data_IF_703587688852
#
_entry.id   IF_703587688852
#
_cell.length_a   1.000
_cell.length_b   1.000
_cell.length_c   1.000
_cell.angle_alpha   90.00
_cell.angle_beta   90.00
_cell.angle_gamma   90.00
#
_symmetry.space_group_name_H-M   'P 1'
#
loop_
_entity.id
_entity.type
_entity.pdbx_description
1 polymer ?
#
# COMPACT_ATOMS: atom_id res chain seq x y z
N UNK A 1 22.52 18.80 -31.42
CA UNK A 1 23.70 18.17 -30.79
C UNK A 1 23.46 17.61 -29.64
N UNK A 2 23.38 16.34 -29.52
CA UNK A 2 22.87 15.22 -28.69
C UNK A 2 23.54 15.71 -27.02
N UNK A 3 22.89 16.67 -26.39
CA UNK A 3 23.55 16.55 -24.92
C UNK A 3 23.32 15.47 -24.22
N UNK A 4 24.29 14.78 -23.90
CA UNK A 4 23.87 13.42 -23.06
C UNK A 4 23.67 13.42 -22.04
N UNK A 5 22.88 12.80 -21.78
CA UNK A 5 22.16 12.67 -20.19
C UNK A 5 22.93 12.29 -19.51
N UNK A 6 22.97 13.29 -18.32
CA UNK A 6 23.92 12.99 -16.92
C UNK A 6 23.82 11.41 -16.32
N UNK A 7 24.64 11.14 -16.05
CA UNK A 7 24.47 9.55 -14.95
C UNK A 7 23.97 9.82 -13.78
N UNK A 8 22.94 8.67 -13.23
CA UNK A 8 22.31 9.36 -11.57
C UNK A 8 23.16 9.91 -10.47
N UNK A 9 24.32 9.57 -10.32
CA UNK A 9 25.04 10.03 -9.53
C UNK A 9 25.76 12.15 -9.60
N UNK A 10 26.07 12.43 -10.83
CA UNK A 10 26.09 13.31 -11.41
C UNK A 10 25.13 14.32 -11.45
N UNK A 11 23.66 13.59 -11.65
CA UNK A 11 22.43 14.05 -11.53
C UNK A 11 22.12 14.97 -10.34
N UNK A 12 22.32 13.79 -9.38
CA UNK A 12 21.46 14.42 -7.91
C UNK A 12 22.61 14.97 -7.38
N UNK A 13 24.36 15.09 -7.59
CA UNK A 13 24.97 16.34 -7.11
C UNK A 13 24.81 17.14 -7.30
N UNK A 14 24.47 17.93 -9.38
CA UNK A 14 24.10 18.53 -9.43
C UNK A 14 22.98 19.52 -9.19
N UNK A 15 21.75 18.33 -8.89
CA UNK A 15 20.75 19.04 -8.57
C UNK A 15 20.97 19.73 -6.82
N UNK A 16 21.66 18.99 -6.27
CA UNK A 16 22.09 19.77 -4.80
C UNK A 16 22.90 21.01 -4.48
N UNK A 17 23.52 21.31 -5.51
CA UNK A 17 24.78 21.99 -5.81
C UNK A 17 24.33 23.25 -6.16
N UNK A 18 23.20 23.18 -7.32
CA UNK A 18 22.01 24.29 -8.01
C UNK A 18 21.28 24.75 -7.64
N UNK A 19 20.03 23.68 -6.99
CA UNK A 19 18.83 23.74 -6.80
C UNK A 19 18.37 25.38 -6.20
N UNK A 20 19.03 25.92 -5.54
CA UNK A 20 18.68 26.97 -4.58
C UNK A 20 19.04 28.47 -6.23
N UNK A 21 19.79 27.83 -6.88
CA UNK A 21 19.77 29.31 -7.72
C UNK A 21 18.32 29.39 -8.38
N UNK A 22 17.31 27.99 -8.27
CA UNK A 22 16.31 28.57 -9.27
C UNK A 22 15.06 28.71 -7.81
N UNK A 23 15.50 28.56 -6.76
CA UNK A 23 14.60 29.37 -5.71
C UNK A 23 14.50 30.89 -5.55
N UNK A 24 13.70 31.34 -4.95
CA UNK A 24 13.25 32.76 -4.29
C UNK A 24 14.36 33.19 -3.67
N UNK A 25 14.96 34.72 -3.19
CA UNK A 25 15.80 34.68 -2.78
C UNK A 25 15.72 34.37 -0.77
N UNK A 26 14.53 34.34 -0.69
CA UNK A 26 14.17 34.03 0.62
C UNK A 26 15.14 32.61 1.08
N UNK A 27 14.93 31.48 -0.13
CA UNK A 27 15.54 30.53 0.40
C UNK A 27 17.26 30.54 0.05
N UNK A 28 17.82 31.79 0.41
CA UNK A 28 19.50 31.73 -0.09
C UNK A 28 19.83 30.92 0.70
N UNK A 29 19.74 31.03 2.45
CA UNK A 29 20.70 30.13 3.23
C UNK A 29 20.08 28.54 3.06
N UNK A 30 19.24 28.11 2.72
CA UNK A 30 18.38 27.05 3.15
C UNK A 30 19.63 25.79 3.11
N UNK A 31 19.63 25.05 3.94
CA UNK A 31 20.44 23.70 3.86
C UNK A 31 20.02 22.56 3.26
N UNK A 32 20.87 22.36 1.96
CA UNK A 32 20.21 21.57 0.76
C UNK A 32 20.79 20.34 1.57
N UNK A 33 20.37 19.23 1.62
CA UNK A 33 20.70 17.91 1.98
C UNK A 33 20.29 16.76 1.19
N UNK A 34 20.68 15.31 0.67
CA UNK A 34 20.58 14.10 0.27
C UNK A 34 20.88 13.25 1.25
N UNK A 35 19.26 12.30 0.88
CA UNK A 35 19.98 11.00 2.16
C UNK A 35 19.34 10.13 1.46
N UNK A 36 19.16 8.75 2.05
CA UNK A 36 18.75 7.60 1.90
C UNK A 36 17.50 7.43 2.50
N UNK A 37 16.35 7.53 2.07
CA UNK A 37 14.82 7.15 3.00
C UNK A 37 14.25 5.81 2.12
N UNK A 38 14.02 5.41 3.35
CA UNK A 38 13.19 3.55 3.36
C UNK A 38 11.99 4.38 3.02
N UNK A 39 11.07 3.73 1.98
CA UNK A 39 9.53 3.54 1.62
C UNK A 39 9.59 2.21 1.77
N UNK A 40 8.30 2.15 1.95
CA UNK A 40 7.85 0.64 2.21
C UNK A 40 7.91 -0.40 1.00
N UNK A 41 7.90 -1.58 1.28
CA UNK A 41 9.16 -3.09 0.77
C UNK A 41 10.66 -2.64 0.74
N UNK A 42 11.02 -1.98 1.90
CA UNK A 42 12.33 -1.32 1.81
C UNK A 42 12.66 -0.72 0.41
N UNK A 43 12.23 -0.39 -0.10
CA UNK A 43 12.33 0.99 -1.07
C UNK A 43 12.94 2.32 -0.92
N UNK A 44 14.59 1.74 -0.99
CA UNK A 44 15.58 3.05 -0.81
C UNK A 44 15.46 3.53 -2.15
N UNK A 45 15.26 5.11 -1.90
CA UNK A 45 15.11 6.27 -2.44
C UNK A 45 15.92 7.48 -2.09
N UNK A 46 16.65 7.70 -2.51
CA UNK A 46 17.07 9.33 -2.85
C UNK A 46 16.16 10.86 -2.33
N UNK A 47 16.17 10.43 -1.36
CA UNK A 47 15.40 12.03 -1.06
C UNK A 47 15.96 13.00 -0.45
N UNK A 48 16.21 14.20 -1.58
CA UNK A 48 16.20 15.54 -1.17
C UNK A 48 15.59 16.47 -0.35
N UNK A 49 16.30 17.10 0.62
CA UNK A 49 15.81 17.71 1.27
C UNK A 49 16.34 19.05 1.44
N UNK A 50 15.73 20.65 1.73
CA UNK A 50 15.84 21.46 1.60
C UNK A 50 15.02 22.33 3.21
N UNK A 51 15.94 22.70 3.81
CA UNK A 51 16.25 22.88 5.33
C UNK A 51 15.75 24.68 5.15
N UNK A 52 15.02 25.45 5.36
CA UNK A 52 14.65 26.90 5.38
C UNK A 52 14.14 27.47 6.84
N UNK A 53 14.61 26.71 8.22
CA UNK A 53 14.48 26.87 9.74
C UNK A 53 13.19 26.59 9.85
N UNK A 54 12.37 25.99 8.96
CA UNK A 54 10.92 25.66 8.89
C UNK A 54 11.21 23.50 10.05
N UNK A 55 10.09 23.90 10.41
CA UNK A 55 10.43 22.40 11.69
C UNK A 55 9.96 20.62 10.70
N UNK A 56 9.47 21.33 9.12
CA UNK A 56 8.80 20.46 8.52
C UNK A 56 9.30 20.60 7.21
N UNK A 57 9.93 20.09 6.01
CA UNK A 57 10.21 19.58 4.68
C UNK A 57 9.91 18.99 3.87
N UNK A 58 9.27 18.92 3.00
CA UNK A 58 8.87 18.04 2.08
C UNK A 58 10.13 17.30 1.49
N UNK A 59 10.02 15.79 1.20
CA UNK A 59 10.96 15.34 1.08
C UNK A 59 10.69 14.79 -0.62
N UNK A 60 11.65 15.63 -1.68
CA UNK A 60 11.80 15.30 -3.29
C UNK A 60 12.95 13.96 -3.35
N UNK A 61 12.15 13.22 -4.03
CA UNK A 61 12.49 11.58 -4.17
C UNK A 61 13.15 11.90 -5.82
N UNK A 62 14.22 12.04 -5.79
CA UNK A 62 15.62 11.97 -6.85
C UNK A 62 15.18 11.32 -8.00
N UNK A 63 14.60 9.98 -7.58
CA UNK A 63 14.97 8.78 -8.66
C UNK A 63 13.88 8.65 -9.22
N UNK A 64 13.09 9.22 -8.92
CA UNK A 64 11.63 9.29 -10.59
C UNK A 64 11.85 10.61 -11.06
N UNK A 65 12.69 11.58 -10.90
CA UNK A 65 12.83 12.63 -11.27
C UNK A 65 13.86 12.36 -12.20
N UNK A 66 15.03 11.78 -11.94
CA UNK A 66 15.98 11.04 -12.74
C UNK A 66 15.46 9.90 -14.16
N UNK A 67 14.72 9.04 -14.19
CA UNK A 67 13.99 8.40 -14.55
C UNK A 67 13.00 9.72 -15.68
N UNK A 68 12.29 10.25 -14.86
CA UNK A 68 11.94 11.26 -16.08
C UNK A 68 12.85 12.31 -16.69
N UNK A 69 14.04 12.39 -16.12
CA UNK A 69 15.01 13.24 -17.32
C UNK A 69 15.79 12.45 -18.66
N UNK A 70 15.79 11.31 -17.93
CA UNK A 70 16.26 9.96 -19.05
C UNK A 70 15.49 10.01 -20.06
N UNK A 71 14.17 9.81 -19.84
CA UNK A 71 12.97 9.46 -20.50
C UNK A 71 12.55 10.33 -21.70
N UNK A 72 13.06 11.73 -21.75
CA UNK A 72 12.38 12.97 -21.72
C UNK A 72 14.09 13.66 -22.55
N UNK A 73 14.18 13.36 -23.56
CA UNK A 73 15.63 14.20 -24.28
C UNK A 73 15.38 15.68 -24.33
N UNK A 74 14.05 16.19 -24.07
CA UNK A 74 14.01 17.85 -23.80
C UNK A 74 14.16 18.36 -22.27
N UNK A 75 13.97 17.15 -21.52
CA UNK A 75 13.94 17.44 -20.39
C UNK A 75 15.53 18.15 -19.80
N UNK A 76 16.12 19.74 -19.97
CA UNK A 76 16.73 19.81 -19.09
C UNK A 76 17.16 20.14 -17.63
N UNK A 77 18.45 20.48 -17.07
CA UNK A 77 18.46 20.15 -15.46
C UNK A 77 18.03 21.65 -15.16
N UNK A 78 17.86 22.87 -15.71
CA UNK A 78 16.99 23.98 -15.06
C UNK A 78 15.51 23.46 -15.06
N UNK A 79 14.69 22.66 -15.98
CA UNK A 79 13.60 22.51 -15.91
C UNK A 79 13.03 21.46 -14.88
N UNK A 80 14.52 20.71 -14.51
CA UNK A 80 14.06 19.99 -13.43
C UNK A 80 14.61 20.52 -11.89
N UNK A 81 14.94 21.37 -11.74
CA UNK A 81 15.29 22.48 -10.50
C UNK A 81 13.94 23.25 -10.68
N UNK A 82 13.50 23.74 -11.69
CA UNK A 82 11.52 24.28 -11.64
C UNK A 82 11.01 23.42 -11.03
N UNK A 83 10.34 22.48 -11.65
CA UNK A 83 9.81 21.30 -11.12
C UNK A 83 9.59 20.49 -9.81
N UNK A 84 10.85 20.95 -9.06
CA UNK A 84 11.31 20.50 -7.76
C UNK A 84 10.61 21.72 -6.84
N UNK A 85 11.17 22.96 -7.39
CA UNK A 85 10.06 24.25 -6.50
C UNK A 85 8.75 23.93 -6.52
N UNK A 86 8.75 23.91 -7.59
CA UNK A 86 6.80 23.78 -8.02
C UNK A 86 6.50 22.67 -7.01
N UNK A 87 7.00 21.48 -6.96
CA UNK A 87 6.67 20.18 -6.25
C UNK A 87 7.02 20.68 -4.88
N UNK A 88 8.14 21.02 -4.27
CA UNK A 88 8.31 21.53 -2.88
C UNK A 88 7.45 22.43 -2.54
N UNK A 89 7.01 23.63 -3.35
CA UNK A 89 5.63 24.54 -2.93
C UNK A 89 4.73 24.12 -2.87
N UNK A 90 4.33 23.29 -3.74
CA UNK A 90 2.90 22.86 -3.54
C UNK A 90 2.45 21.73 -2.84
N UNK A 91 3.87 20.71 -1.96
CA UNK A 91 3.42 19.86 -0.77
C UNK A 91 3.97 20.48 0.39
N UNK A 92 4.10 22.09 0.25
CA UNK A 92 4.26 22.80 1.43
C UNK A 92 3.24 22.85 2.49
N UNK A 93 3.07 22.07 3.75
CA UNK A 93 2.15 22.63 4.46
C UNK A 93 0.91 23.58 4.40
N UNK A 94 -0.40 23.30 4.72
CA UNK A 94 -0.98 25.06 4.38
C UNK A 94 -1.81 24.51 6.00
N UNK A 95 -1.51 23.50 6.98
CA UNK A 95 -1.08 23.28 8.15
C UNK A 95 -0.57 23.45 9.02
N UNK A 96 -0.70 23.56 10.46
CA UNK A 96 -0.07 23.82 11.72
C UNK A 96 0.39 22.34 12.11
N UNK A 97 1.48 21.78 11.63
CA UNK A 97 2.26 20.38 12.15
C UNK A 97 2.47 20.40 14.03
N UNK A 98 1.49 19.45 14.82
CA UNK A 98 1.92 19.73 16.16
C UNK A 98 3.10 19.06 16.23
N UNK A 99 3.73 19.57 17.69
CA UNK A 99 5.40 19.11 18.13
C UNK A 99 4.76 17.76 18.43
N UNK A 100 5.63 16.80 17.38
CA UNK A 100 5.44 15.25 17.69
C UNK A 100 6.10 14.88 18.82
N UNK A 101 6.82 15.51 19.21
CA UNK A 101 7.18 15.08 20.96
C UNK A 101 5.98 14.87 22.05
N UNK A 102 4.81 15.62 21.89
CA UNK A 102 4.37 16.02 22.79
C UNK A 102 2.94 15.23 22.48
N UNK A 103 3.12 13.98 23.06
CA UNK A 103 2.01 12.71 22.98
C UNK A 103 0.18 13.69 23.13
N UNK A 104 -0.27 13.95 23.88
CA UNK A 104 -1.26 14.93 23.96
C UNK A 104 -1.83 15.81 22.66
N UNK A 105 -0.66 16.42 22.16
CA UNK A 105 -1.28 16.93 20.83
C UNK A 105 -1.29 16.65 19.51
N UNK A 106 -1.16 15.07 19.70
CA UNK A 106 -0.95 13.81 18.57
C UNK A 106 -1.70 12.75 18.87
N UNK A 107 -2.00 12.59 19.62
CA UNK A 107 -2.69 11.40 20.02
C UNK A 107 -3.99 11.09 19.28
N UNK A 108 -4.59 11.47 19.15
CA UNK A 108 -6.00 11.91 18.28
C UNK A 108 -5.38 11.36 16.35
N UNK A 109 -4.52 12.19 15.99
CA UNK A 109 -4.20 11.33 14.94
C UNK A 109 -3.36 10.46 14.59
N UNK A 110 -2.98 9.29 15.83
CA UNK A 110 -2.02 8.50 15.58
C UNK A 110 -3.54 7.14 14.67
N UNK A 111 -2.69 6.43 13.30
CA UNK A 111 -3.29 5.85 12.86
C UNK A 111 -2.45 4.73 12.97
N UNK A 112 -2.85 3.41 12.09
CA UNK A 112 -2.13 2.30 11.51
C UNK A 112 -1.69 2.38 9.76
N UNK A 113 -0.32 1.81 9.90
CA UNK A 113 -0.65 1.19 8.40
C UNK A 113 -0.45 -0.08 8.07
N UNK A 114 -0.80 -0.91 7.54
CA UNK A 114 -0.37 -2.16 7.15
C UNK A 114 1.00 -1.90 6.14
N UNK A 115 1.84 -2.63 6.46
CA UNK A 115 3.46 -3.34 5.67
C UNK A 115 3.54 -4.78 5.89
N UNK A 116 4.18 -5.34 5.00
CA UNK A 116 4.56 -6.72 4.99
C UNK A 116 5.65 -6.69 6.02
N UNK A 117 5.85 -7.96 6.88
CA UNK A 117 6.74 -7.85 7.80
C UNK A 117 8.22 -8.20 6.92
N UNK A 118 8.20 -9.44 6.08
CA UNK A 118 9.10 -9.70 5.57
C UNK A 118 9.93 -9.05 4.86
N UNK A 119 9.13 -8.34 3.82
CA UNK A 119 9.90 -7.11 3.20
C UNK A 119 9.81 -5.74 3.69
N UNK A 120 9.58 -5.37 4.60
CA UNK A 120 10.06 -4.54 5.75
C UNK A 120 11.23 -4.71 6.59
N UNK A 121 11.83 -5.23 6.53
CA UNK A 121 12.92 -6.13 7.58
C UNK A 121 13.73 -4.43 8.47
N UNK A 122 14.11 -3.99 7.11
CA UNK A 122 15.20 -2.67 7.21
C UNK A 122 14.46 -1.33 8.08
N UNK A 123 13.46 -1.39 7.25
CA UNK A 123 12.38 -0.66 8.08
C UNK A 123 11.84 -0.74 9.57
N UNK A 124 11.43 -1.85 9.97
CA UNK A 124 10.82 -1.94 11.09
C UNK A 124 12.17 -2.42 12.14
N UNK A 125 13.28 -1.90 11.94
CA UNK A 125 14.39 -1.75 12.92
C UNK A 125 14.28 -0.77 13.77
N UNK A 126 14.18 0.46 13.54
CA UNK A 126 13.49 1.62 13.88
C UNK A 126 11.79 2.11 14.30
N UNK A 127 11.19 1.32 13.74
CA UNK A 127 9.39 1.83 13.78
C UNK A 127 8.71 0.88 14.92
N UNK A 128 8.14 0.82 15.83
CA UNK A 128 7.33 -0.24 16.81
C UNK A 128 6.08 -0.47 15.64
N UNK A 129 5.59 -1.75 15.89
CA UNK A 129 5.03 -2.11 15.28
C UNK A 129 4.00 -3.24 16.02
N UNK A 130 2.61 -3.90 15.34
CA UNK A 130 2.41 -4.74 16.04
C UNK A 130 2.25 -6.20 15.19
N UNK A 131 2.50 -6.72 15.40
CA UNK A 131 2.26 -8.35 14.19
C UNK A 131 0.80 -8.86 13.84
N UNK A 132 0.60 -8.90 12.80
CA UNK A 132 -0.54 -9.20 12.11
C UNK A 132 -0.58 -10.50 11.40
N UNK A 133 -0.65 -11.42 11.08
CA UNK A 133 -0.40 -12.62 9.92
C UNK A 133 1.20 -12.72 9.96
N UNK A 134 1.18 -12.53 8.59
CA UNK A 134 2.80 -11.85 8.00
C UNK A 134 3.07 -10.61 7.80
N UNK A 135 1.79 -9.65 8.51
CA UNK A 135 1.66 -8.09 8.27
C UNK A 135 2.70 -7.49 9.53
N UNK A 136 2.92 -6.16 9.54
CA UNK A 136 2.76 -5.71 10.58
C UNK A 136 2.39 -3.62 10.77
N UNK A 137 1.47 -3.77 11.55
CA UNK A 137 0.83 -2.46 11.85
C UNK A 137 1.99 -1.83 12.71
N UNK A 138 2.76 -0.72 11.53
CA UNK A 138 3.20 0.03 12.06
C UNK A 138 2.50 1.64 12.20
N UNK A 139 2.95 2.50 13.13
CA UNK A 139 2.52 3.63 13.54
C UNK A 139 2.47 5.14 12.59
N UNK A 140 1.52 5.77 12.72
CA UNK A 140 1.75 6.86 11.94
C UNK A 140 0.87 7.96 12.25
N UNK A 141 1.24 9.28 12.36
CA UNK A 141 0.58 10.56 12.52
C UNK A 141 -0.04 10.99 11.28
N UNK A 142 -1.18 10.81 11.31
CA UNK A 142 -2.03 11.49 10.19
C UNK A 142 -2.48 12.91 9.86
N UNK A 143 -1.56 14.10 9.34
CA UNK A 143 -1.57 15.13 8.91
C UNK A 143 -2.75 15.55 8.24
N UNK A 144 -2.94 14.81 7.28
CA UNK A 144 -3.87 15.00 5.57
C UNK A 144 -3.51 13.94 5.36
N UNK A 145 -5.23 13.53 4.07
CA UNK A 145 -5.01 12.44 3.71
C UNK A 145 -3.54 12.05 3.40
N UNK A 146 -3.14 12.85 2.31
CA UNK A 146 -1.78 12.90 1.96
C UNK A 146 -0.55 12.65 2.53
N UNK A 147 -0.87 13.28 3.70
CA UNK A 147 0.57 13.39 4.51
C UNK A 147 0.57 12.92 5.86
N UNK A 148 1.77 12.35 6.48
CA UNK A 148 2.11 11.69 7.65
C UNK A 148 3.13 11.88 8.13
N UNK A 149 3.56 11.50 9.45
CA UNK A 149 4.83 11.29 10.08
C UNK A 149 4.72 9.80 10.65
N UNK A 150 6.02 8.85 10.11
CA UNK A 150 6.02 7.82 10.70
C UNK A 150 6.35 8.10 12.00
N UNK A 151 6.10 7.21 12.99
CA UNK A 151 6.34 7.45 14.22
C UNK A 151 7.64 6.40 14.42
N UNK A 152 8.85 6.81 14.81
CA UNK A 152 10.12 5.91 15.37
C UNK A 152 10.18 5.55 16.35
N UNK A 153 11.15 4.67 16.84
CA UNK A 153 11.16 4.34 18.29
C UNK A 153 11.66 5.41 19.15
N UNK A 154 12.50 6.64 18.49
CA UNK A 154 12.75 7.66 19.30
C UNK A 154 11.45 8.39 19.72
N UNK A 155 10.36 8.49 18.64
CA UNK A 155 9.08 9.63 19.04
C UNK A 155 8.55 8.54 19.67
N UNK A 156 8.47 7.34 19.81
CA UNK A 156 8.15 6.56 20.73
C UNK A 156 8.31 6.78 22.36
N UNK A 157 9.57 6.37 22.27
CA UNK A 157 10.00 6.29 23.77
C UNK A 157 9.75 7.66 24.19
N UNK A 158 9.44 9.10 23.59
CA UNK A 158 9.18 10.42 24.55
C UNK A 158 7.84 10.34 24.92
N UNK A 159 6.86 9.78 24.85
CA UNK A 159 5.91 9.48 25.11
C UNK A 159 5.62 8.34 26.11
N UNK A 160 6.46 7.88 26.87
CA UNK A 160 6.42 7.60 28.40
C UNK A 160 5.03 6.41 28.22
N UNK A 161 4.38 5.59 27.16
CA UNK A 161 3.11 4.82 27.35
C UNK A 161 3.70 3.69 26.72
N UNK A 162 2.84 2.71 26.64
CA UNK A 162 2.79 1.46 26.83
C UNK A 162 2.57 0.90 24.98
N UNK A 163 3.15 0.04 24.42
CA UNK A 163 2.87 -0.06 23.08
C UNK A 163 1.61 -0.64 22.96
N UNK A 164 1.41 -1.41 24.08
CA UNK A 164 -0.80 -2.00 23.92
C UNK A 164 -1.47 -0.46 24.20
N UNK A 165 -1.29 0.34 24.78
CA UNK A 165 -1.90 1.60 25.19
C UNK A 165 -1.62 2.51 23.60
N UNK A 166 -0.92 2.74 23.04
CA UNK A 166 -0.56 2.70 21.58
C UNK A 166 -1.52 2.07 20.85
N UNK A 167 -1.17 0.76 20.80
CA UNK A 167 -1.83 0.02 19.78
C UNK A 167 -3.71 0.61 20.06
N UNK A 168 -4.39 0.42 20.85
CA UNK A 168 -5.51 0.64 21.53
C UNK A 168 -5.73 2.08 20.66
N UNK A 169 -5.04 2.84 20.75
CA UNK A 169 -5.38 4.45 20.30
C UNK A 169 -5.53 4.60 18.72
N UNK A 170 -4.39 3.70 18.39
CA UNK A 170 -4.26 3.89 16.97
C UNK A 170 -5.11 3.29 16.30
N UNK A 171 -5.72 1.73 16.89
CA UNK A 171 -7.00 1.34 16.56
C UNK A 171 -8.05 2.00 16.65
N UNK A 172 -8.87 2.90 17.11
CA UNK A 172 -9.40 3.53 17.29
C UNK A 172 -9.98 4.56 16.22
N UNK A 173 -8.42 5.73 16.04
CA UNK A 173 -8.22 6.51 15.56
C UNK A 173 -8.28 6.11 14.46
N UNK A 174 -7.59 4.69 13.74
CA UNK A 174 -7.50 4.28 12.67
C UNK A 174 -9.11 4.01 11.70
N UNK A 175 -9.83 3.38 12.89
CA UNK A 175 -10.93 3.25 12.35
C UNK A 175 -12.04 4.36 12.07
N UNK A 176 -12.03 5.27 13.17
CA UNK A 176 -12.67 6.98 13.14
C UNK A 176 -12.44 7.73 11.91
N UNK A 177 -10.87 7.54 11.77
CA UNK A 177 -10.58 8.58 10.23
C UNK A 177 -10.34 7.47 8.84
N UNK A 178 -10.49 6.36 8.86
CA UNK A 178 -9.98 5.70 7.90
C UNK A 178 -11.87 5.20 7.53
N UNK A 179 -12.57 5.47 7.94
CA UNK A 179 -14.56 5.19 7.67
C UNK A 179 -14.41 3.98 6.89
N UNK A 180 -14.14 2.91 6.77
CA UNK A 180 -14.42 1.45 6.29
C UNK A 180 -15.47 1.89 5.41
N UNK A 181 -15.21 1.62 3.89
CA UNK A 181 -16.25 1.32 2.97
C UNK A 181 -16.10 0.43 1.84
N UNK A 182 -17.06 -0.04 1.62
CA UNK A 182 -17.50 -1.46 1.03
C UNK A 182 -18.05 -0.99 -0.45
N UNK A 183 -17.83 -1.37 -1.69
CA UNK A 183 -18.21 -1.19 -2.92
C UNK A 183 -17.89 -2.12 -3.78
N UNK A 184 -19.46 -2.02 -4.76
CA UNK A 184 -19.71 -3.53 -5.72
C UNK A 184 -18.50 -2.73 -6.59
N UNK A 185 -17.66 -3.75 -7.02
CA UNK A 185 -16.68 -3.53 -8.21
C UNK A 185 -17.07 -2.88 -9.06
N UNK A 186 -17.89 -4.11 -9.63
CA UNK A 186 -18.76 -4.16 -10.88
C UNK A 186 -19.81 -2.58 -11.51
N UNK A 187 -20.45 -2.07 -9.99
CA UNK A 187 -21.04 -0.20 -9.91
C UNK A 187 -20.05 0.37 -10.06
N UNK A 188 -18.08 0.41 -9.56
CA UNK A 188 -17.19 1.28 -9.24
C UNK A 188 -16.97 1.20 -10.99
N UNK A 189 -16.60 -0.33 -11.55
CA UNK A 189 -16.19 -0.03 -12.98
C UNK A 189 -17.05 0.85 -14.07
N UNK A 190 -18.28 0.64 -13.63
CA UNK A 190 -19.53 1.31 -14.44
C UNK A 190 -19.40 2.86 -14.09
N UNK A 191 -18.90 2.96 -13.38
CA UNK A 191 -18.98 4.31 -13.12
C UNK A 191 -17.41 5.37 -14.07
N UNK A 192 -16.11 3.94 -13.48
CA UNK A 192 -15.24 5.04 -14.11
C UNK A 192 -15.23 4.99 -15.25
N UNK A 193 -15.56 4.25 -16.24
CA UNK A 193 -16.22 3.72 -17.61
C UNK A 193 -17.11 4.32 -18.68
N UNK A 194 -17.92 5.32 -17.90
CA UNK A 194 -19.11 6.07 -17.82
C UNK A 194 -20.33 5.29 -18.80
N UNK A 195 -20.23 3.98 -18.57
CA UNK A 195 -21.37 3.43 -18.88
C UNK A 195 -23.19 3.32 -18.40
N UNK A 196 -23.09 4.44 -17.18
CA UNK A 196 -24.14 5.08 -16.75
C UNK A 196 -24.46 6.11 -16.82
N UNK A 197 -25.00 6.45 -17.84
CA UNK A 197 -25.78 7.09 -18.41
C UNK A 197 -27.43 7.53 -17.76
N UNK A 198 -28.15 8.14 -17.08
CA UNK A 198 -29.94 7.84 -16.37
C UNK A 198 -30.01 6.26 -15.64
N UNK A 199 -29.22 6.95 -14.70
CA UNK A 199 -29.97 6.54 -13.44
C UNK A 199 -29.15 6.14 -12.38
N UNK A 200 -29.44 7.07 -11.29
CA UNK A 200 -28.67 6.82 -10.01
C UNK A 200 -29.25 5.52 -9.45
N UNK A 201 -27.13 4.69 -9.76
CA UNK A 201 -27.53 3.39 -9.34
C UNK A 201 -27.44 3.39 -7.79
N UNK A 202 -28.33 2.43 -7.05
CA UNK A 202 -28.79 2.16 -5.87
C UNK A 202 -27.74 1.71 -4.68
N UNK A 203 -26.82 1.26 -5.60
CA UNK A 203 -25.60 0.88 -4.58
C UNK A 203 -24.50 2.04 -4.70
N UNK A 204 -24.44 2.92 -3.67
CA UNK A 204 -23.20 3.77 -3.05
C UNK A 204 -22.45 3.16 -2.26
N UNK A 205 -21.25 3.63 -2.24
CA UNK A 205 -20.12 2.69 -1.42
C UNK A 205 -20.89 2.90 0.17
N UNK A 206 -20.66 1.81 1.21
CA UNK A 206 -21.12 1.32 2.42
C UNK A 206 -20.59 1.57 2.95
N UNK A 207 -21.23 2.70 3.97
CA UNK A 207 -20.06 2.40 5.14
C UNK A 207 -19.92 1.36 6.16
N UNK A 208 -19.28 1.07 6.80
CA UNK A 208 -19.38 -0.23 7.13
C UNK A 208 -19.30 -0.17 9.32
N UNK A 209 -18.99 1.28 9.26
CA UNK A 209 -19.69 1.64 10.69
C UNK A 209 -20.79 2.05 10.83
N UNK A 210 -21.77 2.45 9.92
CA UNK A 210 -22.86 3.21 10.52
C UNK A 210 -24.29 2.21 9.68
N UNK A 211 -23.96 1.38 8.99
CA UNK A 211 -24.72 0.18 8.45
C UNK A 211 -25.05 -1.00 9.13
N UNK A 212 -26.35 -0.76 8.49
CA UNK A 212 -27.33 -1.90 9.68
C UNK A 212 -27.15 -3.46 9.24
N UNK A 213 -27.02 -4.65 9.53
CA UNK A 213 -26.85 -6.03 9.29
C UNK A 213 -27.70 -6.47 8.06
N UNK A 214 -29.29 -6.29 8.12
CA UNK A 214 -30.11 -6.10 7.66
C UNK A 214 -29.84 -5.27 6.07
N UNK A 215 -29.81 -3.62 5.83
CA UNK A 215 -28.94 -3.02 4.64
C UNK A 215 -27.68 -3.69 4.36
N UNK A 216 -26.88 -4.31 5.12
CA UNK A 216 -25.64 -4.73 4.77
C UNK A 216 -25.92 -6.17 3.94
N UNK A 217 -26.87 -6.93 4.56
CA UNK A 217 -26.99 -8.27 3.67
C UNK A 217 -28.12 -7.91 2.46
N UNK A 218 -28.60 -6.96 2.30
CA UNK A 218 -29.49 -6.32 1.27
C UNK A 218 -28.60 -6.26 0.12
N UNK A 219 -27.61 -4.97 0.12
CA UNK A 219 -26.62 -4.73 -0.51
C UNK A 219 -25.75 -5.86 -1.17
N UNK A 220 -25.18 -6.93 -0.61
CA UNK A 220 -24.85 -8.58 -1.01
C UNK A 220 -25.94 -9.24 -1.57
N UNK A 221 -26.93 -9.51 -1.43
CA UNK A 221 -27.85 -10.03 -2.52
C UNK A 221 -28.46 -9.12 -3.46
N UNK A 222 -28.16 -8.32 -3.32
CA UNK A 222 -28.26 -7.62 -4.93
C UNK A 222 -26.88 -7.30 -5.67
N UNK A 223 -26.09 -7.32 -5.28
CA UNK A 223 -25.01 -7.37 -6.23
C UNK A 223 -24.72 -9.23 -6.64
N UNK A 224 -25.05 -9.52 -5.35
CA UNK A 224 -24.97 -11.29 -6.06
C UNK A 224 -25.22 -11.48 -6.67
N UNK A 225 -27.03 -11.80 -6.71
CA UNK A 225 -28.11 -12.07 -7.74
C UNK A 225 -28.09 -11.72 -8.98
N UNK A 226 -27.19 -10.32 -9.60
CA UNK A 226 -27.23 -10.14 -10.37
C UNK A 226 -26.21 -9.81 -11.47
N UNK A 227 -25.36 -10.95 -11.21
CA UNK A 227 -24.04 -11.21 -11.70
C UNK A 227 -24.14 -12.37 -12.09
N UNK A 228 -23.67 -12.90 -13.64
CA UNK A 228 -23.40 -14.12 -13.97
C UNK A 228 -21.60 -14.12 -13.67
N UNK A 229 -20.87 -13.69 -13.05
CA UNK A 229 -19.51 -13.25 -12.79
C UNK A 229 -19.24 -13.99 -11.21
N UNK A 230 -18.18 -14.30 -10.90
CA UNK A 230 -18.04 -13.91 -9.11
C UNK A 230 -17.97 -12.26 -9.20
N UNK A 231 -18.35 -12.65 -7.73
CA UNK A 231 -18.97 -11.19 -7.09
C UNK A 231 -17.23 -10.86 -6.67
N UNK A 232 -17.21 -9.59 -6.56
CA UNK A 232 -16.06 -8.80 -6.37
C UNK A 232 -16.17 -7.46 -5.47
N UNK A 233 -16.10 -7.46 -4.36
CA UNK A 233 -16.06 -6.15 -3.64
C UNK A 233 -15.16 -5.59 -3.14
N UNK A 234 -14.79 -3.93 -3.04
CA UNK A 234 -13.44 -3.45 -2.61
C UNK A 234 -13.49 -2.77 -1.75
N UNK A 235 -12.95 -3.46 -0.42
CA UNK A 235 -12.70 -2.37 1.19
C UNK A 235 -11.85 -1.37 0.59
N UNK A 236 -12.47 -0.23 0.54
CA UNK A 236 -11.75 0.81 1.09
C UNK A 236 -11.55 1.76 2.03
N UNK A 237 -10.68 2.71 2.15
CA UNK A 237 -10.90 4.04 3.14
C UNK A 237 -11.71 5.42 2.73
N UNK A 238 -12.34 5.57 3.14
CA UNK A 238 -13.30 6.85 2.23
C UNK A 238 -12.11 8.31 1.62
N UNK A 239 -10.88 8.13 2.56
CA UNK A 239 -9.50 8.78 1.70
C UNK A 239 -9.07 7.97 0.69
N UNK A 240 -9.21 6.90 0.47
CA UNK A 240 -8.64 5.49 -0.15
C UNK A 240 -6.97 5.79 0.02
N UNK A 241 -6.67 5.88 0.79
CA UNK A 241 -5.13 6.31 1.35
C UNK A 241 -5.17 5.01 2.61
N UNK A 242 -3.69 3.87 2.33
CA UNK A 242 -3.47 3.14 3.40
C UNK A 242 -5.29 2.12 4.20
N UNK A 243 -6.04 1.85 2.56
CA UNK A 243 -7.47 1.18 3.64
C UNK A 243 -7.10 -0.48 3.77
N UNK A 244 -5.96 -1.10 3.64
CA UNK A 244 -6.12 -2.17 3.59
C UNK A 244 -5.80 -2.11 4.99
N UNK A 245 -5.73 -1.07 5.79
CA UNK A 245 -5.58 -1.26 7.19
C UNK A 245 -7.04 -1.82 7.78
N UNK A 246 -8.05 -1.18 6.98
CA UNK A 246 -9.62 -2.21 7.46
C UNK A 246 -9.21 -3.31 7.96
N UNK A 247 -9.00 -4.40 7.19
CA UNK A 247 -8.52 -5.72 7.46
C UNK A 247 -8.35 -6.02 9.28
N UNK A 248 -7.67 -4.79 9.81
CA UNK A 248 -7.67 -4.83 11.38
C UNK A 248 -8.92 -5.16 11.95
N UNK A 249 -10.04 -4.58 11.62
CA UNK A 249 -11.56 -4.35 11.75
C UNK A 249 -12.29 -5.44 12.28
N UNK A 250 -11.72 -6.46 13.27
CA UNK A 250 -12.24 -7.45 13.04
C UNK A 250 -13.93 -7.83 13.38
N UNK A 251 -14.51 -6.68 14.02
CA UNK A 251 -15.66 -6.52 14.01
C UNK A 251 -16.40 -6.27 12.60
N UNK A 252 -15.83 -5.32 11.90
CA UNK A 252 -15.97 -5.60 10.57
C UNK A 252 -15.86 -6.74 9.54
N UNK A 253 -14.82 -7.29 9.63
CA UNK A 253 -14.99 -8.64 9.22
C UNK A 253 -15.80 -9.63 9.72
N UNK A 254 -16.64 -9.74 10.84
CA UNK A 254 -17.58 -10.35 11.57
C UNK A 254 -18.76 -9.57 10.56
N UNK A 255 -18.76 -8.70 10.75
CA UNK A 255 -20.30 -8.14 10.09
C UNK A 255 -20.43 -8.83 8.21
N UNK A 256 -19.34 -8.49 7.81
CA UNK A 256 -19.46 -9.23 6.29
C UNK A 256 -19.49 -10.60 6.31
N UNK A 257 -19.00 -10.96 7.17
CA UNK A 257 -18.88 -12.82 7.53
C UNK A 257 -20.31 -13.17 7.71
N UNK A 258 -21.23 -12.54 8.48
CA UNK A 258 -22.76 -12.37 8.52
C UNK A 258 -23.86 -12.24 7.71
N UNK A 259 -23.09 -11.09 7.06
CA UNK A 259 -24.22 -10.47 6.49
C UNK A 259 -23.76 -11.03 4.75
N UNK A 260 -22.98 -12.16 4.84
CA UNK A 260 -22.62 -12.75 3.56
C UNK A 260 -23.12 -14.53 3.53
N UNK A 261 -23.55 -14.81 5.17
CA UNK A 261 -23.78 -15.71 5.44
C UNK A 261 -22.83 -16.85 5.27
N UNK A 262 -21.60 -16.67 4.55
CA UNK A 262 -20.41 -17.60 3.89
C UNK A 262 -19.13 -17.14 4.63
N UNK A 263 -17.63 -17.92 4.66
CA UNK A 263 -16.86 -17.19 4.49
C UNK A 263 -16.40 -16.47 3.33
N UNK A 264 -15.16 -15.70 3.42
CA UNK A 264 -14.59 -14.65 2.65
C UNK A 264 -13.44 -15.32 2.24
N UNK A 265 -12.91 -14.70 0.78
CA UNK A 265 -11.48 -14.57 0.33
C UNK A 265 -11.17 -12.83 0.86
N UNK A 266 -9.79 -12.48 1.04
CA UNK A 266 -9.33 -11.03 1.34
C UNK A 266 -7.72 -11.24 0.22
N UNK A 267 -8.16 -10.23 -0.76
CA UNK A 267 -7.04 -10.07 -1.51
C UNK A 267 -6.40 -8.69 -1.74
N UNK A 268 -5.08 -8.28 -1.01
CA UNK A 268 -4.30 -7.47 -0.83
C UNK A 268 -3.90 -6.67 -2.19
N UNK A 269 -5.48 -5.91 -2.97
CA UNK A 269 -4.93 -5.55 -4.54
C UNK A 269 -3.70 -4.42 -4.07
N UNK A 270 -3.31 -3.85 -3.14
CA UNK A 270 -2.61 -2.93 -2.91
C UNK A 270 -2.63 -2.76 -1.04
N UNK A 271 -1.63 -1.42 -0.52
CA UNK A 271 -1.59 -1.09 0.83
C UNK A 271 -3.02 0.01 1.04
N UNK A 272 -3.18 -0.16 -0.27
CA UNK A 272 -4.96 1.37 -0.35
C UNK A 272 -6.12 1.10 -0.31
N UNK A 273 -6.14 -0.52 -0.33
CA UNK A 273 -7.50 -1.06 -0.80
C UNK A 273 -7.29 -2.50 -0.33
N UNK A 274 -8.45 -3.25 -0.73
CA UNK A 274 -8.72 -4.64 -0.18
C UNK A 274 -9.85 -5.44 -1.35
N UNK A 275 -9.47 -7.01 -1.86
CA UNK A 275 -10.95 -7.13 -2.60
C UNK A 275 -11.35 -8.09 -1.70
N UNK A 276 -12.57 -8.02 -1.60
CA UNK A 276 -13.08 -8.93 -0.86
C UNK A 276 -14.15 -9.93 -2.28
N UNK A 277 -13.87 -11.14 -1.95
CA UNK A 277 -14.58 -12.35 -2.55
C UNK A 277 -15.68 -13.28 -1.71
N UNK A 278 -16.67 -13.36 -1.98
CA UNK A 278 -17.41 -14.49 -0.91
C UNK A 278 -17.14 -16.26 -1.32
N UNK A 279 -16.68 -16.82 -0.60
CA UNK A 279 -16.13 -17.79 -0.96
C UNK A 279 -17.37 -18.73 -1.66
N UNK A 280 -17.09 -19.50 -2.28
CA UNK A 280 -17.95 -20.17 -3.27
C UNK A 280 -17.34 -21.58 -4.35
N UNK A 281 -17.70 -22.29 -4.79
CA UNK A 281 -17.58 -23.76 -5.58
C UNK A 281 -16.72 -22.94 -6.69
N UNK A 282 -17.21 -22.45 -7.10
CA UNK A 282 -16.55 -21.48 -8.85
C UNK A 282 -14.88 -20.94 -8.48
N UNK A 283 -14.53 -21.37 -6.97
CA UNK A 283 -13.39 -20.22 -6.55
C UNK A 283 -12.52 -21.85 -6.30
N UNK A 284 -11.13 -21.41 -6.96
CA UNK A 284 -9.96 -22.50 -6.56
C UNK A 284 -8.56 -21.67 -5.93
N UNK A 285 -8.68 -21.45 -4.73
CA UNK A 285 -7.48 -20.63 -4.21
C UNK A 285 -6.02 -21.18 -4.69
N UNK A 286 -5.83 -22.43 -5.20
CA UNK A 286 -4.53 -22.22 -5.81
C UNK A 286 -4.10 -21.86 -7.15
N UNK A 287 -5.89 -21.24 -7.59
CA UNK A 287 -5.51 -20.49 -9.03
C UNK A 287 -5.56 -19.14 -8.57
N UNK A 288 -6.32 -18.44 -7.77
CA UNK A 288 -6.28 -17.03 -7.28
C UNK A 288 -4.48 -16.54 -6.69
N UNK A 289 -3.97 -17.87 -5.97
CA UNK A 289 -2.77 -17.08 -5.20
C UNK A 289 -1.33 -16.86 -6.61
N UNK A 290 -1.53 -17.60 -7.66
CA UNK A 290 -0.73 -16.83 -8.45
C UNK A 290 -0.95 -15.78 -9.24
N UNK A 291 -2.14 -15.34 -9.47
CA UNK A 291 -2.78 -14.51 -10.39
C UNK A 291 -2.28 -13.24 -9.33
N UNK A 292 -2.25 -13.20 -7.91
CA UNK A 292 -2.14 -12.20 -6.82
C UNK A 292 -0.77 -11.70 -7.42
N UNK A 293 0.29 -12.93 -7.47
CA UNK A 293 1.78 -12.65 -7.47
C UNK A 293 2.30 -12.37 -8.48
N UNK A 294 1.56 -12.60 -9.73
CA UNK A 294 2.07 -11.66 -11.10
C UNK A 294 1.52 -10.42 -10.88
N UNK A 295 0.17 -10.66 -11.17
CA UNK A 295 -0.15 -8.60 -10.89
C UNK A 295 0.73 -7.69 -10.24
N UNK A 296 0.92 -8.20 -8.88
CA UNK A 296 1.69 -7.37 -7.47
C UNK A 296 3.33 -7.27 -8.55
N UNK A 297 3.82 -8.50 -9.39
CA UNK A 297 5.03 -8.27 -10.00
C UNK A 297 4.83 -7.23 -11.18
N UNK A 298 4.17 -7.38 -11.75
CA UNK A 298 4.01 -6.61 -13.07
C UNK A 298 3.46 -5.71 -12.79
N UNK A 299 1.84 -4.91 -12.44
CA UNK A 299 1.46 -4.18 -12.50
C UNK A 299 1.47 -3.37 -11.18
N UNK A 300 2.34 -3.30 -9.87
CA UNK A 300 1.86 -2.51 -8.89
C UNK A 300 3.22 -2.29 -8.46
N UNK A 301 3.55 -0.77 -7.76
CA UNK A 301 4.46 -0.30 -8.27
C UNK A 301 4.97 -1.13 -6.23
N UNK A 302 6.30 -1.32 -6.20
CA UNK A 302 6.96 -1.50 -5.29
C UNK A 302 6.35 -0.96 -3.60
N UNK A 303 6.37 0.08 -3.61
CA UNK A 303 5.79 1.33 -2.46
C UNK A 303 4.51 0.54 -2.47
N UNK A 304 3.34 -0.04 -3.21
CA UNK A 304 2.27 0.23 -2.90
C UNK A 304 2.42 -1.34 -2.96
N UNK A 305 3.08 -2.65 -2.92
CA UNK A 305 2.57 -3.60 -2.40
C UNK A 305 2.27 -3.94 -1.58
N UNK A 306 1.54 -4.81 -0.60
CA UNK A 306 1.09 -5.18 0.98
C UNK A 306 1.55 -6.54 0.60
N UNK A 307 1.07 -7.98 0.03
CA UNK A 307 1.59 -9.18 0.39
C UNK A 307 0.94 -9.95 -1.05
N UNK A 308 1.42 -10.68 -1.54
CA UNK A 308 1.43 -11.99 -2.14
C UNK A 308 0.33 -13.25 -1.87
N UNK A 309 0.00 -12.94 -0.45
CA UNK A 309 -0.60 -14.20 0.45
C UNK A 309 -2.41 -13.55 -0.07
N UNK A 310 -2.96 -14.75 -0.42
CA UNK A 310 -4.40 -14.98 -0.21
C UNK A 310 -5.06 -15.02 1.22
N UNK A 311 -5.60 -14.26 1.93
CA UNK A 311 -6.53 -14.64 3.43
C UNK A 311 -7.67 -14.68 3.13
N UNK A 312 -8.72 -15.97 3.82
CA UNK A 312 -9.77 -16.03 4.53
C UNK A 312 -9.98 -15.93 5.78
N UNK A 313 -11.21 -15.37 5.71
CA UNK A 313 -12.07 -15.18 7.03
C UNK A 313 -13.01 -16.20 7.09
N UNK A 314 -12.64 -16.95 8.08
CA UNK A 314 -13.73 -17.91 8.37
C UNK A 314 -14.50 -17.33 9.01
N UNK A 315 -16.22 -18.02 8.59
CA UNK A 315 -17.25 -17.48 9.10
C UNK A 315 -17.52 -18.38 10.96
N UNK A 316 -17.23 -19.76 10.69
CA UNK A 316 -17.46 -20.15 11.63
C UNK A 316 -16.39 -19.83 12.93
N UNK A 317 -15.35 -19.98 12.58
CA UNK A 317 -14.13 -19.60 14.00
C UNK A 317 -14.26 -18.04 13.65
N UNK A 318 -14.92 -17.35 13.10
CA UNK A 318 -15.11 -16.23 13.17
C UNK A 318 -13.27 -15.18 13.24
N UNK A 319 -12.48 -15.51 12.03
CA UNK A 319 -11.06 -15.38 12.66
C UNK A 319 -10.57 -14.86 10.65
N UNK A 320 -9.59 -14.04 10.45
CA UNK A 320 -8.66 -14.05 9.26
C UNK A 320 -7.76 -15.17 9.20
N UNK A 321 -7.53 -15.88 8.54
CA UNK A 321 -6.42 -16.61 8.71
C UNK A 321 -5.93 -16.72 6.71
N UNK A 322 -4.36 -16.49 6.75
CA UNK A 322 -3.44 -16.94 5.28
C UNK A 322 -3.99 -18.24 4.94
N UNK A 323 -4.45 -18.41 3.74
CA UNK A 323 -4.64 -19.84 2.66
C UNK A 323 -3.31 -20.18 2.96
N UNK A 324 -3.18 -21.98 3.50
CA UNK A 324 -2.08 -22.09 3.07
C UNK A 324 -1.98 -23.09 1.87
N UNK A 325 -1.47 -23.03 0.94
CA UNK A 325 -1.04 -23.61 -0.30
C UNK A 325 -0.05 -24.81 0.12
N UNK A 326 -0.52 -25.94 -0.27
CA UNK A 326 0.40 -27.13 0.33
C UNK A 326 1.27 -26.85 -0.37
N UNK A 327 3.11 -26.88 -0.66
CA UNK A 327 3.93 -26.94 -1.27
C UNK A 327 3.92 -27.97 -2.59
N UNK A 328 3.56 -27.45 -3.82
CA UNK A 328 3.84 -28.40 -4.59
C UNK A 328 4.73 -29.45 -4.59
N UNK A 329 4.71 -31.02 -4.55
CA UNK A 329 5.62 -31.97 -3.97
C UNK A 329 6.53 -31.92 -4.67
N UNK A 330 7.80 -31.25 -4.27
CA UNK A 330 9.54 -30.92 -4.92
C UNK A 330 9.09 -32.34 -5.55
N UNK A 331 9.13 -31.92 -6.68
CA UNK A 331 9.86 -33.04 -7.83
C UNK A 331 11.31 -33.95 -7.23
N UNK A 332 10.82 -35.36 -6.98
CA UNK A 332 11.69 -35.91 -6.36
C UNK A 332 13.10 -35.89 -7.25
N UNK A 333 14.02 -35.70 -6.24
CA UNK A 333 15.76 -35.47 -6.67
C UNK A 333 15.82 -36.80 -7.67
N UNK A 334 15.36 -37.56 -7.24
CA UNK A 334 15.43 -39.12 -8.78
C UNK A 334 14.28 -38.94 -9.66
N UNK A 335 13.10 -37.92 -9.53
CA UNK A 335 12.94 -37.89 -11.02
C UNK A 335 13.84 -36.74 -11.55
N UNK A 336 14.06 -35.37 -10.61
CA UNK A 336 14.49 -34.73 -11.70
C UNK A 336 16.17 -35.16 -12.59
N UNK A 337 16.59 -36.30 -11.77
CA UNK A 337 17.98 -36.58 -12.42
C UNK A 337 17.92 -37.71 -13.38
N UNK A 338 16.07 -38.83 -13.29
CA UNK A 338 15.78 -39.19 -14.50
C UNK A 338 15.40 -38.43 -15.95
N UNK A 339 14.84 -37.55 -15.72
CA UNK A 339 14.49 -36.62 -16.69
C UNK A 339 15.51 -35.65 -17.45
N UNK A 340 16.60 -35.51 -16.49
CA UNK A 340 18.50 -35.07 -16.84
C UNK A 340 18.88 -35.72 -17.46
N UNK A 341 19.38 -37.51 -17.26
CA UNK A 341 19.20 -39.24 -17.72
C UNK A 341 19.04 -38.85 -19.48
N UNK A 342 17.84 -38.95 -18.86
CA UNK A 342 16.86 -39.40 -20.09
C UNK A 342 16.46 -37.85 -21.52
N UNK A 343 17.20 -36.92 -21.36
CA UNK A 343 17.22 -35.82 -21.92
C UNK A 343 18.42 -35.32 -22.60
N UNK A 344 19.75 -35.85 -21.47
CA UNK A 344 20.68 -36.18 -22.08
C UNK A 344 21.16 -37.15 -23.23
N UNK A 345 20.58 -38.56 -23.61
CA UNK A 345 20.97 -39.32 -24.04
C UNK A 345 19.73 -40.35 -24.86
N UNK A 346 19.39 -39.48 -26.05
CA UNK A 346 17.96 -40.01 -27.08
C UNK A 346 18.10 -41.53 -27.47
N UNK A 347 19.69 -41.83 -27.49
CA UNK A 347 20.06 -42.96 -28.69
C UNK A 347 20.19 -44.23 -28.16
N UNK A 348 19.99 -44.96 -26.99
CA UNK A 348 20.72 -45.92 -26.55
C UNK A 348 18.69 -47.12 -26.25
N UNK A 349 18.49 -46.93 -27.66
CA UNK A 349 17.37 -47.88 -27.45
C UNK A 349 16.67 -48.40 -28.86
N UNK A 350 17.60 -48.95 -29.88
CA UNK A 350 17.50 -49.36 -30.52
C UNK A 350 18.77 -50.42 -31.59
N UNK A 351 18.43 -50.94 -30.81
CA UNK A 351 19.44 -52.52 -31.47
C UNK A 351 19.02 -53.96 -30.82
N UNK A 352 17.95 -54.61 -32.20
CA UNK A 352 18.12 -56.10 -32.35
C UNK A 352 18.95 -56.53 -33.16
#
# INVERSE_FOLDING_TARGET
MDEKKLEYDVFIEYIREHILEYFPEGYANAEVTIKDVLKNNDNRRKGLFINVDKNISPIIYLDDLYESYKNNESLEMGNICRIIYDTYKSQEPDFIVPDVKNFDAVKDKIVFKLINTENNKEFLKDVPSIQHLDMSAVFQIQLSPEASIKVTDNIFNMWNISKDELGKIALENTKRIKQPKLVDMNSMLNEILGFVAFEKSSNPEVNLDSIAEADLKEFFDDNIMNNMTIPLFVLISEDKVNGATCMLFEDDMKKIANALDKNFYIIPSSIHELIIIPDSELLDPMEIKPMISEVNSTCVELTDKLSDNLYKFDKEEMKLKIVKTEEAPKLDQKLEEDIRRNVSNPNQGKSR
#
